data_IF_690344229412
#
_entry.id   IF_690344229412
#
_cell.length_a   1.000
_cell.length_b   1.000
_cell.length_c   1.000
_cell.angle_alpha   90.00
_cell.angle_beta   90.00
_cell.angle_gamma   90.00
#
_symmetry.space_group_name_H-M   'P 1'
#
loop_
_entity.id
_entity.type
_entity.pdbx_description
1 polymer ?
#
# COMPACT_ATOMS: atom_id res chain seq x y z
N UNK A 1 22.77 -23.06 31.58
CA UNK A 1 23.07 -22.40 30.58
C UNK A 1 21.55 -21.98 30.38
N UNK A 2 20.74 -21.09 30.95
CA UNK A 2 19.04 -20.56 30.90
C UNK A 2 19.17 -19.43 29.78
N UNK A 3 17.90 -18.82 28.88
CA UNK A 3 17.70 -18.00 28.12
C UNK A 3 18.46 -17.90 27.25
N UNK A 4 18.10 -18.71 25.98
CA UNK A 4 17.27 -18.12 24.44
C UNK A 4 15.67 -18.78 24.28
N UNK A 5 15.00 -18.59 25.28
CA UNK A 5 13.75 -18.33 24.42
C UNK A 5 13.24 -17.06 24.80
N UNK A 6 13.17 -15.91 24.34
CA UNK A 6 12.76 -15.20 24.18
C UNK A 6 12.97 -14.05 22.59
N UNK A 7 12.40 -14.52 21.15
CA UNK A 7 12.63 -14.01 20.27
C UNK A 7 12.23 -14.53 19.16
N UNK A 8 11.04 -15.21 19.07
CA UNK A 8 9.97 -15.45 17.65
C UNK A 8 9.19 -15.76 18.30
N UNK A 9 8.47 -14.48 18.25
CA UNK A 9 7.02 -13.66 18.49
C UNK A 9 6.78 -12.33 18.35
N UNK A 10 7.55 -11.85 17.30
CA UNK A 10 6.85 -10.07 16.02
C UNK A 10 7.05 -9.89 15.32
N UNK A 11 7.34 -10.87 14.45
CA UNK A 11 6.94 -10.78 12.54
C UNK A 11 5.83 -11.53 12.03
N UNK A 12 4.84 -10.84 13.13
CA UNK A 12 3.52 -11.11 12.70
C UNK A 12 2.89 -9.76 12.70
N UNK A 13 3.38 -9.37 11.95
CA UNK A 13 2.80 -7.71 11.03
C UNK A 13 2.02 -8.52 10.26
N UNK A 14 0.41 -8.56 10.77
CA UNK A 14 -0.77 -8.06 9.78
C UNK A 14 -0.11 -7.18 9.52
N UNK A 15 0.36 -6.73 8.02
CA UNK A 15 -0.23 -5.41 7.14
C UNK A 15 -1.33 -5.48 7.32
N UNK A 16 -2.30 -5.17 8.04
CA UNK A 16 -3.39 -4.49 8.16
C UNK A 16 -3.09 -3.53 6.91
N UNK A 17 -3.55 -4.24 5.83
CA UNK A 17 -3.96 -3.35 4.94
C UNK A 17 -5.66 -3.42 5.94
N UNK A 18 -5.41 -1.97 6.71
CA UNK A 18 -6.60 -1.20 6.91
C UNK A 18 -7.24 -0.75 5.73
N UNK A 19 -7.86 -1.57 4.52
CA UNK A 19 -9.38 -1.10 4.25
C UNK A 19 -9.98 -1.00 5.61
N UNK A 20 -10.26 0.64 5.32
CA UNK A 20 -11.14 0.82 6.81
C UNK A 20 -12.71 0.06 6.22
N UNK A 21 -12.56 -1.57 7.08
CA UNK A 21 -13.58 -2.28 6.97
C UNK A 21 -14.81 -1.47 7.53
N UNK A 22 -15.85 -0.44 6.76
CA UNK A 22 -16.37 0.25 7.21
C UNK A 22 -17.37 -0.63 8.25
N UNK A 23 -17.44 -0.70 9.70
CA UNK A 23 -18.51 -1.75 10.45
C UNK A 23 -19.23 -1.55 10.07
N UNK A 24 -20.30 -2.51 9.85
CA UNK A 24 -22.21 -2.68 9.52
C UNK A 24 -22.58 -1.65 10.39
N UNK A 25 -22.04 -0.78 11.50
CA UNK A 25 -22.34 0.04 12.60
C UNK A 25 -22.07 1.76 12.52
N UNK A 26 -20.99 1.35 11.56
CA UNK A 26 -20.62 2.85 10.62
C UNK A 26 -21.60 2.95 9.38
N UNK A 27 -21.66 2.02 8.64
CA UNK A 27 -22.58 2.31 7.80
C UNK A 27 -23.64 2.35 7.74
N UNK A 28 -24.60 1.97 9.00
CA UNK A 28 -25.80 1.92 9.57
C UNK A 28 -25.74 3.69 9.87
N UNK A 29 -24.93 4.02 10.73
CA UNK A 29 -24.56 5.45 11.41
C UNK A 29 -24.70 6.48 9.62
N UNK A 30 -24.05 6.80 8.61
CA UNK A 30 -23.89 6.90 7.46
C UNK A 30 -25.18 6.66 7.14
N UNK A 31 -26.13 6.03 6.88
CA UNK A 31 -27.45 5.58 6.46
C UNK A 31 -28.46 6.81 7.32
N UNK A 32 -28.08 6.42 8.48
CA UNK A 32 -29.21 7.43 9.25
C UNK A 32 -28.66 9.09 9.07
N UNK A 33 -27.38 9.00 8.70
CA UNK A 33 -27.32 10.54 8.66
C UNK A 33 -26.53 11.13 9.72
N UNK A 34 -26.06 10.01 10.37
CA UNK A 34 -25.29 10.11 11.56
C UNK A 34 -23.78 10.82 11.17
N UNK A 35 -23.46 11.58 10.49
CA UNK A 35 -22.23 12.11 10.17
C UNK A 35 -22.24 13.71 10.80
N UNK A 36 -20.81 14.32 11.24
CA UNK A 36 -20.39 15.60 11.37
C UNK A 36 -19.70 16.00 9.80
N UNK A 37 -19.43 16.99 9.39
CA UNK A 37 -18.56 17.56 8.79
C UNK A 37 -17.35 18.34 9.80
N UNK A 38 -16.36 17.62 9.03
CA UNK A 38 -15.35 18.69 9.54
C UNK A 38 -15.04 19.62 9.01
N UNK A 39 -15.14 21.17 9.81
CA UNK A 39 -14.79 22.57 9.15
C UNK A 39 -13.27 22.71 9.83
N UNK A 40 -13.41 23.45 8.69
CA UNK A 40 -11.55 24.28 8.31
C UNK A 40 -10.57 22.93 7.43
N UNK A 41 -10.89 21.92 7.02
CA UNK A 41 -10.56 21.03 6.25
C UNK A 41 -11.12 20.38 5.25
N UNK A 42 -10.56 19.92 3.80
CA UNK A 42 -11.00 19.44 2.73
C UNK A 42 -9.77 18.22 2.68
N UNK A 43 -10.50 17.28 1.62
CA UNK A 43 -9.56 16.10 1.23
C UNK A 43 -9.51 16.67 -0.41
N UNK A 44 -7.95 16.58 -1.05
CA UNK A 44 -7.60 16.67 -2.02
C UNK A 44 -6.75 15.22 -2.79
N UNK A 45 -7.73 14.77 -3.46
CA UNK A 45 -7.13 13.54 -5.01
C UNK A 45 -6.35 14.01 -5.87
N UNK A 46 -5.30 13.70 -5.72
CA UNK A 46 -4.56 13.95 -7.15
C UNK A 46 -3.97 13.06 -8.11
N UNK A 47 -3.76 13.40 -9.32
CA UNK A 47 -3.50 12.41 -10.63
C UNK A 47 -2.18 11.67 -10.04
N UNK A 48 -2.18 10.08 -10.74
CA UNK A 48 -1.51 9.22 -10.42
C UNK A 48 -0.11 9.71 -11.09
N UNK A 49 0.50 10.81 -11.50
CA UNK A 49 1.94 11.37 -12.00
C UNK A 49 2.34 12.34 -10.78
N UNK A 50 1.47 12.90 -9.91
CA UNK A 50 1.75 13.54 -9.23
C UNK A 50 2.44 13.29 -7.83
N UNK A 51 3.41 13.91 -7.75
CA UNK A 51 4.84 13.47 -6.37
C UNK A 51 4.40 13.93 -5.27
N UNK A 52 4.18 13.66 -4.29
CA UNK A 52 4.31 14.05 -2.77
C UNK A 52 4.91 15.48 -2.33
N UNK A 53 6.14 15.40 -2.45
CA UNK A 53 7.11 16.60 -2.86
C UNK A 53 6.56 17.87 -3.51
N UNK A 54 6.10 17.45 -4.82
CA UNK A 54 5.15 18.28 -5.80
C UNK A 54 3.92 18.86 -5.19
N UNK A 55 3.33 17.70 -4.97
CA UNK A 55 1.77 18.17 -4.54
C UNK A 55 1.72 19.19 -2.80
N UNK A 56 2.65 18.91 -2.33
CA UNK A 56 3.26 19.73 -0.63
C UNK A 56 3.17 20.79 -1.21
N UNK A 57 4.40 20.87 -2.23
CA UNK A 57 5.29 22.46 -2.41
C UNK A 57 4.27 23.36 -3.47
N UNK A 58 3.40 22.80 -4.29
CA UNK A 58 2.53 23.56 -5.21
C UNK A 58 1.05 24.30 -3.86
N UNK A 59 0.63 22.93 -3.39
CA UNK A 59 -0.30 23.54 -2.22
C UNK A 59 0.27 24.57 -1.69
N UNK A 60 1.39 24.48 -0.65
CA UNK A 60 1.93 25.10 0.17
C UNK A 60 2.12 27.06 -0.69
N UNK A 61 2.52 27.04 -2.05
CA UNK A 61 2.52 27.94 -2.62
C UNK A 61 0.95 28.92 -2.75
N UNK A 62 0.00 28.10 -2.68
CA UNK A 62 -0.92 28.76 -2.59
C UNK A 62 -1.54 28.60 -0.91
N UNK A 63 -1.10 28.66 0.04
CA UNK A 63 -1.26 29.03 1.08
C UNK A 63 -2.10 27.88 2.13
N UNK A 64 -1.88 27.02 1.26
CA UNK A 64 -2.43 25.57 2.40
C UNK A 64 -1.78 25.02 3.16
N UNK A 65 -2.04 24.44 4.11
CA UNK A 65 -1.58 23.64 5.04
C UNK A 65 -1.56 22.04 4.93
N UNK A 66 -0.56 21.42 4.70
CA UNK A 66 -1.33 20.25 4.37
C UNK A 66 -0.93 19.53 6.13
N UNK A 67 -1.89 18.69 6.58
CA UNK A 67 -2.04 18.23 7.65
C UNK A 67 -1.91 16.67 7.52
N UNK A 68 -2.03 15.52 6.81
CA UNK A 68 -1.75 14.81 6.50
C UNK A 68 -1.76 14.41 4.78
N UNK A 69 -0.83 12.76 4.63
CA UNK A 69 -1.32 12.31 3.18
C UNK A 69 -0.92 10.85 2.89
N UNK A 70 -1.58 10.37 2.17
CA UNK A 70 -1.81 8.95 1.88
C UNK A 70 -0.71 8.78 0.49
N UNK A 71 0.48 9.55 0.13
CA UNK A 71 1.36 8.88 -0.79
C UNK A 71 2.07 8.27 -0.21
N UNK A 72 2.04 7.36 -1.02
CA UNK A 72 2.76 5.53 -0.86
C UNK A 72 3.22 5.39 -2.00
N UNK A 73 4.75 4.35 -2.20
CA UNK A 73 5.02 3.63 -2.99
C UNK A 73 4.17 3.10 -3.46
N UNK A 74 3.99 2.88 -4.68
CA UNK A 74 3.36 1.09 -5.16
C UNK A 74 3.95 0.41 -4.72
N UNK A 75 3.70 -1.14 -4.12
CA UNK A 75 4.57 -1.97 -3.81
C UNK A 75 3.83 -2.86 -4.51
N UNK A 76 5.28 -3.78 -5.44
CA UNK A 76 4.58 -4.59 -6.15
C UNK A 76 5.01 -5.96 -5.28
N UNK A 77 4.34 -7.59 -5.78
CA UNK A 77 5.25 -8.28 -5.01
C UNK A 77 5.62 -9.38 -6.24
N UNK A 78 6.79 -10.10 -6.20
CA UNK A 78 6.99 -10.69 -7.16
C UNK A 78 6.57 -12.45 -6.86
N UNK A 79 5.52 -12.85 -7.58
CA UNK A 79 4.97 -14.06 -7.73
C UNK A 79 5.57 -15.45 -7.91
N UNK A 80 6.61 -15.12 -9.31
CA UNK A 80 7.63 -16.06 -9.62
C UNK A 80 8.62 -15.38 -9.47
N UNK A 81 9.84 -16.05 -9.29
CA UNK A 81 11.53 -15.96 -9.18
C UNK A 81 11.83 -16.80 -9.73
N UNK A 82 12.48 -16.53 -11.01
CA UNK A 82 13.15 -17.95 -12.05
C UNK A 82 14.26 -18.33 -11.19
N UNK A 83 14.77 -19.42 -11.24
CA UNK A 83 15.92 -19.32 -10.86
C UNK A 83 17.54 -18.53 -11.69
N UNK A 84 18.25 -18.10 -11.13
CA UNK A 84 19.46 -17.39 -11.54
C UNK A 84 19.14 -15.62 -11.34
N UNK A 85 17.90 -15.75 -11.00
CA UNK A 85 17.37 -14.13 -10.73
C UNK A 85 17.63 -13.93 -9.31
N UNK A 86 18.14 -12.76 -8.80
CA UNK A 86 18.38 -12.19 -7.66
C UNK A 86 17.78 -10.90 -7.28
N UNK A 87 17.05 -10.75 -6.26
CA UNK A 87 17.14 -8.96 -6.04
C UNK A 87 17.49 -8.34 -6.16
N UNK A 88 19.07 -8.08 -6.36
CA UNK A 88 19.80 -7.43 -7.18
C UNK A 88 20.02 -6.77 -8.37
N UNK A 89 19.28 -8.10 -9.34
CA UNK A 89 19.11 -7.53 -10.79
C UNK A 89 17.80 -6.62 -10.64
N UNK A 90 17.08 -6.61 -9.69
CA UNK A 90 16.20 -5.03 -10.08
C UNK A 90 16.26 -4.02 -9.31
N UNK A 91 17.41 -3.95 -8.33
CA UNK A 91 17.85 -2.94 -7.59
C UNK A 91 18.24 -1.38 -8.29
N UNK A 92 19.16 -1.76 -9.52
CA UNK A 92 19.46 -0.71 -10.46
C UNK A 92 18.26 -0.21 -11.50
N UNK A 93 17.05 -0.45 -11.07
CA UNK A 93 15.79 -0.31 -11.88
C UNK A 93 15.88 0.96 -11.91
N UNK A 94 15.12 1.73 -12.54
CA UNK A 94 14.83 3.14 -12.26
C UNK A 94 13.46 3.95 -11.95
N UNK A 95 12.46 2.38 -11.73
CA UNK A 95 11.34 2.79 -10.82
C UNK A 95 11.97 2.01 -9.53
N UNK A 96 12.63 0.88 -9.18
CA UNK A 96 12.91 0.63 -7.74
C UNK A 96 13.57 1.31 -7.00
N UNK A 97 12.54 1.57 -5.78
CA UNK A 97 13.14 2.78 -4.66
C UNK A 97 13.89 1.86 -3.32
N UNK A 98 13.16 0.51 -2.94
CA UNK A 98 13.91 -0.22 -2.15
C UNK A 98 13.49 -1.58 -2.74
N UNK A 99 14.19 -2.89 -2.09
CA UNK A 99 13.49 -4.26 -2.07
C UNK A 99 13.51 -4.69 -0.68
N UNK A 100 11.90 -5.95 -0.19
CA UNK A 100 11.89 -6.37 0.44
C UNK A 100 12.24 -7.72 0.35
N UNK A 101 13.10 -8.66 0.49
CA UNK A 101 13.27 -9.84 0.98
C UNK A 101 13.32 -10.84 2.21
N UNK A 102 12.70 -11.58 2.06
CA UNK A 102 12.93 -13.21 3.02
C UNK A 102 12.61 -14.29 2.59
N UNK A 103 13.63 -15.47 3.07
CA UNK A 103 13.82 -16.46 2.95
C UNK A 103 14.05 -17.29 4.50
N UNK A 104 12.76 -17.98 4.37
CA UNK A 104 12.72 -19.00 5.61
C UNK A 104 12.44 -20.56 5.00
N UNK A 105 13.60 -21.11 5.36
CA UNK A 105 13.35 -22.30 5.70
C UNK A 105 12.23 -22.90 6.35
N UNK A 106 11.36 -23.95 6.00
CA UNK A 106 10.51 -24.20 6.62
C UNK A 106 10.47 -26.23 6.64
N UNK A 107 10.08 -26.54 8.22
CA UNK A 107 10.56 -28.20 8.06
C UNK A 107 9.41 -28.58 7.84
N UNK A 108 9.53 -29.93 7.88
CA UNK A 108 7.80 -30.88 7.33
C UNK A 108 6.85 -31.19 8.84
N UNK A 109 7.68 -31.02 9.69
CA UNK A 109 7.25 -30.68 10.82
C UNK A 109 6.26 -29.69 10.83
N UNK A 110 6.54 -28.50 10.48
CA UNK A 110 5.74 -26.85 10.43
C UNK A 110 5.07 -27.21 9.14
N UNK A 111 5.24 -27.72 8.13
CA UNK A 111 4.14 -28.07 7.04
C UNK A 111 3.25 -28.76 7.55
N UNK A 112 3.21 -30.01 8.65
CA UNK A 112 2.81 -30.79 8.93
C UNK A 112 1.40 -29.87 9.98
N UNK A 113 1.98 -29.52 10.97
CA UNK A 113 1.01 -28.32 11.32
C UNK A 113 0.22 -27.47 11.27
N UNK A 114 0.85 -27.05 10.09
CA UNK A 114 0.09 -26.12 8.92
C UNK A 114 -1.13 -26.32 8.15
N UNK A 115 -1.43 -27.91 8.00
CA UNK A 115 -2.30 -28.76 7.60
C UNK A 115 -3.16 -29.10 8.27
N UNK A 116 -2.98 -29.25 9.92
CA UNK A 116 -4.04 -29.75 10.56
C UNK A 116 -4.58 -28.92 11.17
N UNK A 117 -3.82 -27.27 10.90
CA UNK A 117 -5.19 -25.97 11.75
C UNK A 117 -5.96 -25.19 10.63
N UNK A 118 -6.39 -25.55 9.31
CA UNK A 118 -6.94 -25.39 8.44
C UNK A 118 -7.56 -25.84 7.59
N UNK A 119 -9.08 -26.07 8.00
CA UNK A 119 -9.98 -27.10 7.07
C UNK A 119 -10.21 -26.48 6.30
N UNK A 120 -9.91 -25.40 5.72
CA UNK A 120 -10.40 -24.27 4.79
C UNK A 120 -8.91 -23.70 4.17
N UNK A 121 -7.76 -24.21 3.35
CA UNK A 121 -6.93 -23.79 2.31
C UNK A 121 -7.21 -22.90 1.62
N UNK A 122 -7.07 -21.62 2.05
CA UNK A 122 -7.11 -20.78 1.02
C UNK A 122 -5.91 -20.69 -0.31
N UNK A 123 -6.55 -20.17 -1.16
CA UNK A 123 -5.41 -20.41 -2.36
C UNK A 123 -4.46 -19.99 -2.52
N UNK A 124 -4.30 -19.02 -1.57
CA UNK A 124 -2.85 -18.40 -1.27
C UNK A 124 -2.23 -19.26 -0.50
N UNK A 125 -2.44 -19.92 0.77
CA UNK A 125 -2.20 -21.06 1.39
C UNK A 125 -1.92 -21.76 0.17
N UNK A 126 -2.55 -22.51 -0.56
CA UNK A 126 -2.30 -23.37 -1.55
C UNK A 126 -0.63 -23.53 -2.77
N UNK A 127 -0.89 -22.00 -3.08
CA UNK A 127 0.54 -21.48 -3.79
C UNK A 127 1.71 -21.47 -2.82
N UNK A 128 1.58 -21.31 -1.57
CA UNK A 128 2.32 -20.83 -0.73
C UNK A 128 2.47 -22.59 -0.50
N UNK A 129 2.22 -23.33 -0.69
CA UNK A 129 2.93 -25.33 0.07
C UNK A 129 3.42 -25.49 -1.42
N UNK A 130 2.98 -25.38 -2.30
CA UNK A 130 3.34 -25.37 -3.93
C UNK A 130 4.62 -24.89 -4.05
N UNK A 131 5.26 -23.50 -3.59
CA UNK A 131 6.15 -23.02 -3.47
C UNK A 131 7.55 -23.31 -2.88
N UNK A 132 6.69 -24.08 -1.31
CA UNK A 132 7.61 -24.89 -0.52
C UNK A 132 7.78 -26.49 -0.59
N UNK A 133 6.81 -27.66 -1.74
CA UNK A 133 7.06 -28.40 -2.01
C UNK A 133 8.25 -28.36 -2.99
N UNK A 134 8.11 -27.34 -4.02
CA UNK A 134 9.23 -27.39 -4.93
C UNK A 134 10.87 -26.91 -4.47
N UNK A 135 10.48 -25.74 -3.80
CA UNK A 135 12.24 -25.19 -3.23
C UNK A 135 12.96 -25.55 -1.74
N UNK A 136 11.70 -26.22 -0.76
CA UNK A 136 12.22 -26.29 0.62
C UNK A 136 12.14 -24.69 1.17
N UNK A 137 12.30 -23.78 0.80
CA UNK A 137 12.12 -22.44 1.72
C UNK A 137 10.77 -22.17 0.83
N UNK A 138 10.40 -20.81 1.67
CA UNK A 138 9.85 -19.68 1.55
C UNK A 138 10.45 -18.55 0.71
N UNK A 139 10.39 -17.83 -0.28
CA UNK A 139 10.84 -16.67 -0.44
C UNK A 139 9.65 -15.71 -1.03
N UNK A 140 10.26 -14.55 0.24
CA UNK A 140 8.93 -13.26 -0.30
C UNK A 140 9.99 -12.43 -0.42
N UNK A 141 9.15 -11.57 -2.00
CA UNK A 141 9.88 -10.78 -2.64
C UNK A 141 9.33 -9.51 -2.93
N UNK A 142 9.24 -8.57 -2.50
CA UNK A 142 8.16 -7.22 -2.22
C UNK A 142 9.50 -6.29 -3.15
N UNK A 143 8.66 -5.16 -3.96
CA UNK A 143 9.82 -4.27 -4.46
C UNK A 143 8.61 -2.78 -4.71
N UNK A 144 9.27 -2.01 -3.58
CA UNK A 144 8.85 -0.55 -3.28
C UNK A 144 9.00 -0.12 -5.05
N UNK A 145 8.07 0.52 -5.31
CA UNK A 145 8.56 1.73 -6.43
C UNK A 145 8.82 3.15 -5.98
N UNK A 146 9.63 3.62 -6.64
CA UNK A 146 9.49 5.26 -5.93
C UNK A 146 8.56 6.05 -6.18
N UNK A 147 7.87 7.07 -5.58
CA UNK A 147 7.02 7.59 -5.04
C UNK A 147 6.75 8.20 -6.73
N UNK A 148 7.20 8.64 -7.64
CA UNK A 148 7.35 9.32 -8.97
C UNK A 148 5.95 7.56 -10.19
N UNK A 149 6.52 6.71 -10.04
CA UNK A 149 5.84 5.67 -10.59
C UNK A 149 4.39 5.72 -10.60
N UNK A 150 3.95 5.61 -11.79
CA UNK A 150 2.91 5.27 -12.45
C UNK A 150 2.51 3.72 -12.48
N UNK A 151 0.92 3.55 -13.16
CA UNK A 151 0.73 1.92 -13.61
C UNK A 151 1.88 1.89 -14.63
N UNK A 152 2.59 2.63 -15.62
CA UNK A 152 3.22 2.11 -16.37
C UNK A 152 4.92 1.57 -16.12
N UNK A 153 4.50 2.29 -14.75
CA UNK A 153 6.17 1.66 -14.09
C UNK A 153 5.90 0.00 -14.68
N UNK A 154 5.13 -0.33 -14.05
CA UNK A 154 4.93 -2.38 -13.89
C UNK A 154 5.25 -2.41 -15.20
N UNK A 155 4.59 -1.92 -16.46
CA UNK A 155 4.80 -2.26 -17.80
C UNK A 155 6.35 -2.19 -18.50
N UNK A 156 6.64 -0.86 -17.65
CA UNK A 156 8.44 -0.88 -17.76
C UNK A 156 9.57 -1.89 -17.01
N UNK A 157 9.22 -2.34 -16.13
CA UNK A 157 10.25 -3.76 -15.32
C UNK A 157 9.52 -4.62 -15.77
N UNK A 158 8.28 -5.25 -16.35
CA UNK A 158 8.05 -6.41 -17.10
C UNK A 158 8.45 -6.68 -18.46
N UNK A 159 8.78 -5.43 -19.48
CA UNK A 159 9.22 -5.37 -20.44
C UNK A 159 11.25 -5.61 -20.29
N UNK A 160 11.39 -5.17 -19.38
CA UNK A 160 13.05 -5.68 -18.93
C UNK A 160 13.30 -7.42 -18.09
N UNK A 161 12.23 -7.72 -17.65
CA UNK A 161 12.24 -8.77 -16.74
C UNK A 161 11.37 -9.49 -16.93
N UNK A 162 11.41 -9.85 -18.25
CA UNK A 162 9.73 -10.66 -18.84
C UNK A 162 9.74 -12.00 -18.01
N UNK A 163 10.75 -12.53 -17.58
CA UNK A 163 10.76 -13.40 -16.95
C UNK A 163 10.05 -13.34 -15.29
N UNK A 164 10.60 -12.31 -15.15
CA UNK A 164 9.64 -12.10 -13.92
C UNK A 164 7.91 -11.89 -13.78
N UNK A 165 7.22 -12.37 -12.38
CA UNK A 165 5.66 -11.97 -12.59
C UNK A 165 5.48 -11.06 -11.60
N UNK A 166 5.12 -9.78 -11.42
CA UNK A 166 4.57 -9.10 -10.66
C UNK A 166 3.08 -8.99 -10.11
N UNK A 167 2.92 -8.54 -9.33
CA UNK A 167 1.37 -8.66 -8.89
C UNK A 167 1.36 -7.31 -7.92
N UNK A 168 0.79 -6.45 -8.52
CA UNK A 168 -0.16 -4.81 -7.28
C UNK A 168 -0.56 -5.38 -5.82
N UNK A 169 0.23 -5.57 -4.92
CA UNK A 169 0.24 -5.70 -3.68
C UNK A 169 -0.56 -4.82 -2.85
N UNK A 170 0.27 -3.44 -2.89
CA UNK A 170 -0.04 -2.47 -2.52
C UNK A 170 -0.32 -1.25 -3.80
N UNK A 171 -1.48 -0.47 -3.79
CA UNK A 171 -2.00 0.59 -4.45
C UNK A 171 -2.51 1.88 -3.29
N UNK A 172 -1.94 2.78 -2.86
CA UNK A 172 -2.99 3.81 -2.28
C UNK A 172 -3.45 5.07 -3.33
N UNK A 173 -4.77 5.26 -3.48
CA UNK A 173 -4.94 6.25 -3.44
C UNK A 173 -3.78 7.82 -3.45
N UNK A 174 -3.36 8.58 -4.33
CA UNK A 174 -3.04 9.74 -3.93
C UNK A 174 -3.70 10.84 -2.97
N UNK A 175 -3.71 11.45 -1.81
CA UNK A 175 -4.48 12.21 -1.79
C UNK A 175 -3.64 13.03 -0.37
N UNK A 176 -4.20 14.22 0.12
CA UNK A 176 -3.68 15.10 1.18
C UNK A 176 -4.87 15.83 2.36
N UNK A 177 -5.13 15.87 2.74
CA UNK A 177 -5.70 16.32 3.77
C UNK A 177 -5.14 17.56 4.02
N UNK A 178 -5.79 18.54 3.79
CA UNK A 178 -5.58 19.88 3.59
C UNK A 178 -6.14 21.15 4.96
N UNK A 179 -5.49 22.32 5.57
CA UNK A 179 -6.40 22.52 6.17
C UNK A 179 -6.82 24.31 5.49
N UNK A 180 -7.99 24.71 5.94
CA UNK A 180 -8.75 25.50 5.01
C UNK A 180 -9.06 26.93 6.36
N UNK A 181 -9.56 27.94 6.18
CA UNK A 181 -10.08 28.85 6.63
C UNK A 181 -11.42 28.10 7.39
N UNK A 182 -12.34 28.31 8.43
CA UNK A 182 -13.79 27.91 8.27
C UNK A 182 -14.76 28.51 7.86
N UNK A 183 -15.92 27.90 7.07
CA UNK A 183 -16.53 28.60 6.19
C UNK A 183 -16.18 28.49 4.85
N UNK A 184 -14.56 28.46 4.29
CA UNK A 184 -14.43 28.41 3.04
C UNK A 184 -13.99 26.92 2.35
N UNK A 185 -14.14 26.22 2.79
CA UNK A 185 -13.86 25.05 1.94
C UNK A 185 -14.28 24.75 0.69
N UNK A 186 -15.80 25.14 0.47
CA UNK A 186 -15.99 25.55 -1.11
C UNK A 186 -15.27 26.12 -2.04
N UNK A 187 -14.34 27.09 -1.55
CA UNK A 187 -13.77 28.18 -2.05
C UNK A 187 -12.57 27.54 -2.36
N UNK A 188 -11.80 26.76 -1.59
CA UNK A 188 -10.67 26.46 -1.53
C UNK A 188 -10.68 25.04 -2.38
N UNK A 189 -12.26 24.50 -2.29
CA UNK A 189 -12.17 23.41 -3.30
C UNK A 189 -12.51 23.64 -4.58
N UNK A 190 -12.92 25.00 -4.78
CA UNK A 190 -13.25 25.36 -6.50
C UNK A 190 -11.60 26.16 -7.25
N UNK A 191 -11.09 26.36 -5.94
CA UNK A 191 -9.69 26.75 -6.82
C UNK A 191 -9.02 25.67 -6.58
N UNK A 192 -9.01 25.02 -6.24
CA UNK A 192 -8.02 23.50 -6.31
C UNK A 192 -8.20 22.59 -7.21
N UNK A 193 -9.54 22.45 -7.48
CA UNK A 193 -9.96 21.90 -8.70
C UNK A 193 -9.70 22.09 -9.44
N UNK A 194 -9.43 23.04 -9.66
CA UNK A 194 -8.75 23.80 -11.23
C UNK A 194 -7.81 23.78 -11.33
N UNK A 195 -6.61 22.75 -10.78
CA UNK A 195 -5.24 23.03 -10.98
C UNK A 195 -5.21 21.50 -11.63
N UNK A 196 -4.25 21.28 -12.81
CA UNK A 196 -3.86 20.13 -13.73
C UNK A 196 -3.60 18.99 -12.83
N UNK A 197 -3.20 18.71 -11.91
CA UNK A 197 -2.69 17.83 -11.32
C UNK A 197 -3.79 17.12 -9.96
N UNK A 198 -4.50 17.99 -10.04
CA UNK A 198 -6.14 17.70 -8.98
C UNK A 198 -7.33 16.91 -9.40
N UNK A 199 -7.03 15.85 -8.83
CA UNK A 199 -8.67 14.85 -9.74
C UNK A 199 -9.87 15.30 -8.91
N UNK A 200 -9.93 16.08 -7.42
CA UNK A 200 -10.62 15.67 -6.94
C UNK A 200 -10.53 16.45 -5.80
N UNK A 201 -11.52 17.21 -5.10
CA UNK A 201 -11.53 17.62 -4.14
C UNK A 201 -12.91 16.97 -2.65
N UNK A 202 -12.71 16.90 -2.12
CA UNK A 202 -14.45 16.57 -1.08
C UNK A 202 -13.58 16.99 0.35
N UNK A 203 -15.09 17.42 0.88
CA UNK A 203 -15.40 17.60 2.01
C UNK A 203 -14.96 16.46 2.54
N UNK A 204 -14.42 16.39 4.47
CA UNK A 204 -14.13 15.74 5.23
C UNK A 204 -15.25 15.04 5.99
N UNK A 205 -16.36 14.17 6.28
CA UNK A 205 -16.56 13.78 7.19
C UNK A 205 -16.28 12.63 8.56
N UNK A 206 -17.01 12.98 9.56
CA UNK A 206 -17.11 11.89 10.87
C UNK A 206 -18.12 11.30 11.50
N UNK A 207 -17.85 9.93 11.48
CA UNK A 207 -19.02 9.16 11.88
C UNK A 207 -19.20 9.54 13.46
N UNK A 208 -20.10 9.55 13.30
CA UNK A 208 -20.94 10.06 15.67
C UNK A 208 -21.04 8.74 15.80
#
# INVERSE_FOLDING_TARGET
MKRIIQTFLLLFIPFAVQAQIIDESDFNKLQQGNYSIEKGKIQVTFTDTTTSDFAIQELGKKGYEVLSSTFQPIMLRVTHLPEGITPKDLEDHKWVDFILHESVGIDDEDLRKMKKKDSTVTERQRELLEQFKDRGNYQFLMVGLTYGATKDALADLEDIHPELKFEVALQSERSAVIKTETDKELEAMDELQSLPFVLNTAMMGSIE
#
